data_IF_975581177638
#
_entry.id   IF_975581177638
#
_cell.length_a   1.000
_cell.length_b   1.000
_cell.length_c   1.000
_cell.angle_alpha   90.00
_cell.angle_beta   90.00
_cell.angle_gamma   90.00
#
_symmetry.space_group_name_H-M   'P 1'
#
loop_
_entity.id
_entity.type
_entity.pdbx_description
1 polymer ?
#
# COMPACT_ATOMS: atom_id res chain seq x y z
N UNK A 1 0.12 -5.11 21.27
CA UNK A 1 0.82 -3.81 20.73
C UNK A 1 0.53 -3.29 19.71
N UNK A 2 -0.76 -2.33 19.42
CA UNK A 2 -0.64 -2.21 17.68
C UNK A 2 0.34 -1.59 17.17
N UNK A 3 1.22 -1.96 15.76
CA UNK A 3 2.37 -1.45 15.00
C UNK A 3 1.33 -0.06 14.41
N UNK A 4 2.21 0.75 15.20
CA UNK A 4 1.16 2.06 14.96
C UNK A 4 2.08 2.67 13.35
N UNK A 5 3.18 2.35 13.10
CA UNK A 5 3.93 2.25 11.46
C UNK A 5 2.94 1.84 10.58
N UNK A 6 2.61 0.71 10.33
CA UNK A 6 2.04 -0.15 9.31
C UNK A 6 0.56 0.58 9.63
N UNK A 7 -0.38 0.55 10.64
CA UNK A 7 -1.28 1.89 10.17
C UNK A 7 -1.06 3.14 9.56
N UNK A 8 0.23 3.96 9.22
CA UNK A 8 0.39 4.97 8.76
C UNK A 8 0.56 4.65 7.00
N UNK A 9 1.19 3.45 7.01
CA UNK A 9 1.52 2.67 5.56
C UNK A 9 -0.09 2.61 4.86
N UNK A 10 -0.72 1.95 5.60
CA UNK A 10 -2.19 1.47 5.37
C UNK A 10 -2.93 2.26 4.48
N UNK A 11 -2.95 3.58 5.73
CA UNK A 11 -3.74 4.67 5.46
C UNK A 11 -3.13 5.65 3.59
N UNK A 12 -1.22 5.79 3.91
CA UNK A 12 -0.81 6.46 2.77
C UNK A 12 -1.45 5.80 1.76
N UNK A 13 -0.96 4.27 1.50
CA UNK A 13 -1.84 3.61 0.48
C UNK A 13 -2.97 3.55 -0.28
N UNK A 14 -3.86 3.34 0.96
CA UNK A 14 -5.19 3.96 0.50
C UNK A 14 -5.39 4.87 0.26
N UNK A 15 -4.99 6.10 0.79
CA UNK A 15 -4.85 7.50 0.40
C UNK A 15 -4.63 7.85 -1.25
N UNK A 16 -3.34 7.13 -1.51
CA UNK A 16 -2.85 7.49 -2.86
C UNK A 16 -3.43 7.01 -4.10
N UNK A 17 -4.13 5.84 -3.94
CA UNK A 17 -5.02 5.18 -4.41
C UNK A 17 -5.87 5.15 -4.80
N UNK A 18 -7.07 5.88 -3.63
CA UNK A 18 -8.13 6.58 -3.95
C UNK A 18 -7.78 8.14 -4.93
N UNK A 19 -6.98 9.01 -4.58
CA UNK A 19 -6.47 9.93 -5.68
C UNK A 19 -6.24 9.89 -6.97
N UNK A 20 -5.83 8.51 -7.30
CA UNK A 20 -5.47 8.53 -8.30
C UNK A 20 -6.94 7.70 -8.91
N UNK A 21 -7.93 7.09 -8.00
CA UNK A 21 -9.14 6.62 -8.64
C UNK A 21 -8.89 5.08 -8.90
N UNK A 22 -7.97 4.36 -8.24
CA UNK A 22 -7.61 2.91 -8.38
C UNK A 22 -8.21 2.13 -7.84
N UNK A 23 -9.03 1.02 -8.16
CA UNK A 23 -9.48 0.20 -7.35
C UNK A 23 -8.61 -0.64 -6.71
N UNK A 24 -8.85 -1.29 -5.56
CA UNK A 24 -7.35 -2.36 -5.41
C UNK A 24 -7.42 -3.52 -5.88
N UNK A 25 -7.65 -4.07 -6.84
CA UNK A 25 -7.97 -4.84 -7.89
C UNK A 25 -6.57 -4.02 -8.77
N UNK A 26 -7.05 -2.56 -9.49
CA UNK A 26 -6.32 -2.16 -10.71
C UNK A 26 -4.73 -2.33 -9.64
N UNK A 27 -4.69 -1.81 -8.39
CA UNK A 27 -3.46 -1.25 -8.00
C UNK A 27 -2.50 -2.80 -7.57
N UNK A 28 -3.69 -4.06 -7.27
CA UNK A 28 -2.75 -5.29 -7.21
C UNK A 28 -2.25 -5.44 -8.93
N UNK A 29 -2.66 -5.33 -10.23
CA UNK A 29 -2.22 -5.38 -11.51
C UNK A 29 -1.29 -4.34 -11.56
N UNK A 30 -1.36 -3.26 -11.55
CA UNK A 30 -0.30 -2.24 -12.00
C UNK A 30 0.80 -2.76 -11.09
N UNK A 31 1.13 -2.80 -9.39
CA UNK A 31 1.90 -3.59 -8.58
C UNK A 31 2.74 -4.45 -9.46
N UNK A 32 1.89 -5.55 -9.74
CA UNK A 32 2.17 -7.01 -9.93
C UNK A 32 2.21 -7.92 -8.53
N UNK A 33 1.47 -7.01 -7.61
CA UNK A 33 0.94 -8.03 -6.36
C UNK A 33 -0.09 -8.65 -6.51
N UNK A 34 -0.20 -9.69 -5.14
CA UNK A 34 -1.40 -10.31 -5.23
C UNK A 34 -2.74 -9.55 -4.68
N UNK A 35 -3.60 -9.26 -5.35
CA UNK A 35 -4.85 -8.64 -4.58
C UNK A 35 -4.85 -9.01 -3.20
N UNK A 36 -5.45 -9.98 -2.61
CA UNK A 36 -5.01 -10.25 -1.20
C UNK A 36 -3.98 -9.52 -0.59
N UNK A 37 -2.97 -9.33 -1.24
CA UNK A 37 -1.60 -8.66 -0.35
C UNK A 37 -1.74 -7.06 -0.31
N UNK A 38 -2.86 -6.53 -1.18
CA UNK A 38 -3.33 -5.14 -1.29
C UNK A 38 -4.36 -4.78 -0.17
N UNK A 39 -5.27 -5.57 -0.09
CA UNK A 39 -6.01 -6.12 0.86
C UNK A 39 -6.19 -5.57 2.22
N UNK A 40 -5.07 -7.33 2.55
CA UNK A 40 -4.60 -6.94 3.77
C UNK A 40 -4.00 -6.23 4.39
N UNK A 41 -2.68 -5.27 3.11
CA UNK A 41 -2.12 -4.39 3.69
C UNK A 41 -2.78 -2.91 3.85
N UNK A 42 -4.11 -2.76 3.48
CA UNK A 42 -4.95 -1.33 3.41
C UNK A 42 -5.62 -1.87 4.70
N UNK A 43 -6.21 -3.10 4.76
CA UNK A 43 -7.36 -3.59 6.09
C UNK A 43 -6.49 -3.06 7.54
N UNK A 44 -4.82 -3.86 7.56
CA UNK A 44 -4.21 -3.70 8.65
C UNK A 44 -4.42 -4.95 8.81
N UNK A 45 -4.47 -5.85 8.70
CA UNK A 45 -4.88 -7.53 9.02
C UNK A 45 -3.49 -7.95 8.52
N UNK A 46 -2.71 -8.23 9.19
CA UNK A 46 -1.22 -8.90 9.27
C UNK A 46 -0.26 -8.15 7.99
N UNK A 47 0.16 -7.20 8.20
CA UNK A 47 0.67 -6.29 6.85
C UNK A 47 2.46 -6.25 7.50
N UNK A 48 3.12 -7.32 7.15
CA UNK A 48 4.53 -6.75 6.47
C UNK A 48 4.98 -7.29 5.24
N UNK A 49 4.79 -6.28 4.29
CA UNK A 49 5.22 -6.77 3.01
C UNK A 49 6.90 -6.18 3.15
N UNK A 50 7.24 -6.97 2.08
CA UNK A 50 8.73 -6.81 1.80
C UNK A 50 8.86 -5.46 1.51
N UNK A 51 9.85 -4.54 1.15
CA UNK A 51 10.53 -3.38 1.08
C UNK A 51 9.99 -3.47 -0.73
N UNK A 52 10.82 -4.53 -1.23
CA UNK A 52 10.07 -4.83 -2.91
C UNK A 52 8.89 -4.89 -2.90
N UNK A 53 7.68 -5.36 -2.13
CA UNK A 53 6.02 -5.46 -2.15
C UNK A 53 6.06 -3.59 -2.04
N UNK A 54 6.36 -2.79 -1.27
CA UNK A 54 6.29 -1.52 -0.98
C UNK A 54 7.18 -0.63 -2.35
N UNK A 55 7.94 -1.01 -2.82
CA UNK A 55 8.49 -0.43 -3.88
C UNK A 55 7.79 -0.67 -5.05
N UNK A 56 6.81 -1.75 -5.34
CA UNK A 56 6.44 -1.71 -6.49
C UNK A 56 4.69 -1.17 -6.31
N UNK A 57 3.93 -0.71 -4.87
CA UNK A 57 3.10 -0.58 -4.78
C UNK A 57 3.31 1.42 -4.80
N UNK A 58 4.68 1.77 -4.46
CA UNK A 58 4.69 3.17 -4.26
C UNK A 58 5.01 3.54 -6.25
N UNK A 59 5.33 2.77 -6.60
CA UNK A 59 5.75 2.73 -8.37
C UNK A 59 4.13 2.77 -9.43
N UNK A 60 3.67 1.91 -9.06
CA UNK A 60 2.18 1.85 -9.11
C UNK A 60 1.34 3.30 -8.94
N UNK A 61 1.28 3.98 -7.65
CA UNK A 61 0.83 4.62 -7.04
C UNK A 61 1.16 6.01 -7.92
N UNK A 62 2.61 6.04 -8.08
CA UNK A 62 3.42 7.24 -8.68
C UNK A 62 3.94 7.86 -7.77
N UNK A 63 4.38 7.62 -6.70
CA UNK A 63 5.12 8.33 -5.58
C UNK A 63 5.93 7.76 -5.17
N UNK A 64 7.12 8.68 -4.02
CA UNK A 64 8.08 7.83 -3.86
C UNK A 64 7.59 6.77 -2.45
N UNK A 65 8.37 5.97 -1.85
CA UNK A 65 8.64 5.04 -1.04
C UNK A 65 8.33 5.64 0.03
N UNK A 66 8.72 6.44 0.72
CA UNK A 66 9.43 7.58 1.38
C UNK A 66 7.51 8.20 1.79
N UNK A 67 6.94 8.61 1.25
CA UNK A 67 5.44 8.99 1.15
C UNK A 67 4.74 8.16 1.72
N UNK A 68 4.66 7.17 1.68
CA UNK A 68 4.16 5.58 2.09
C UNK A 68 4.43 5.68 4.04
N UNK A 69 5.65 6.23 4.21
CA UNK A 69 6.01 6.12 5.50
C UNK A 69 5.75 7.48 6.11
N UNK A 70 5.10 8.63 5.61
CA UNK A 70 5.19 9.63 6.14
C UNK A 70 3.71 10.00 6.89
N UNK A 71 3.83 10.50 7.89
CA UNK A 71 2.52 11.11 8.84
C UNK A 71 1.40 12.19 8.63
#
# INVERSE_FOLDING_TARGET
>A
MSNKKLSTIAKNIRQYRKEKNLSQDRLSKEAGVAYNTIVKIESGENPNPTIDTLERIAKALGVSIEKLFKK
#
